data_IF_723695320937
#
_entry.id   IF_723695320937
#
_cell.length_a   1.000
_cell.length_b   1.000
_cell.length_c   1.000
_cell.angle_alpha   90.00
_cell.angle_beta   90.00
_cell.angle_gamma   90.00
#
_symmetry.space_group_name_H-M   'P 1'
#
loop_
_entity.id
_entity.type
_entity.pdbx_description
1 polymer ?
#
# COMPACT_ATOMS: atom_id res chain seq x y z
N UNK A 1 30.96 15.16 -9.28
CA UNK A 1 32.63 14.91 -8.73
C UNK A 1 33.02 16.32 -8.45
N UNK A 2 33.75 16.16 -7.26
CA UNK A 2 34.24 18.05 -7.16
C UNK A 2 36.40 17.32 -7.03
N UNK A 3 36.83 18.24 -7.44
CA UNK A 3 38.08 18.00 -7.46
C UNK A 3 39.11 18.70 -6.11
N UNK A 4 40.12 17.51 -5.53
CA UNK A 4 40.73 18.00 -4.37
C UNK A 4 41.00 19.00 -4.41
N UNK A 5 41.40 19.59 -3.18
CA UNK A 5 42.44 20.66 -3.38
C UNK A 5 43.60 20.11 -2.58
N UNK A 6 44.66 20.06 -3.10
CA UNK A 6 46.22 19.96 -1.89
C UNK A 6 45.98 18.34 -2.39
N UNK A 7 46.83 17.68 -3.67
CA UNK A 7 46.64 16.27 -3.57
C UNK A 7 48.38 16.22 -2.93
N UNK A 8 47.89 15.15 -1.90
CA UNK A 8 49.81 14.69 -0.75
C UNK A 8 50.61 13.66 -1.42
N UNK A 9 50.12 13.23 -2.14
CA UNK A 9 50.86 11.92 -3.40
C UNK A 9 50.02 11.57 -4.79
N UNK A 10 51.09 10.91 -5.27
CA UNK A 10 50.85 10.74 -6.86
C UNK A 10 49.59 9.41 -7.53
N UNK A 11 49.84 8.69 -5.62
CA UNK A 11 48.29 7.88 -6.24
C UNK A 11 47.16 8.43 -5.45
N UNK A 12 47.08 9.79 -4.36
CA UNK A 12 45.69 10.09 -4.04
C UNK A 12 44.95 10.55 -4.83
N UNK A 13 43.51 10.29 -5.21
CA UNK A 13 42.28 10.62 -5.90
C UNK A 13 42.45 11.94 -6.28
N UNK A 14 42.25 12.09 -7.56
CA UNK A 14 42.17 13.38 -7.91
C UNK A 14 40.67 13.67 -8.06
N UNK A 15 39.69 13.06 -7.89
CA UNK A 15 38.36 13.89 -7.91
C UNK A 15 37.69 12.94 -6.55
N UNK A 16 36.78 13.71 -5.97
CA UNK A 16 36.07 12.86 -4.51
C UNK A 16 34.42 12.62 -5.46
N UNK A 17 34.15 11.86 -4.82
CA UNK A 17 32.31 11.43 -4.73
C UNK A 17 31.73 11.70 -6.22
N UNK A 18 30.58 11.01 -6.50
CA UNK A 18 29.07 11.51 -7.05
C UNK A 18 28.68 12.26 -6.47
N UNK A 19 28.11 13.57 -6.74
CA UNK A 19 27.63 14.74 -6.41
C UNK A 19 26.53 15.37 -6.78
N UNK A 20 25.39 15.45 -6.24
CA UNK A 20 24.53 15.93 -7.03
C UNK A 20 23.85 17.73 -6.64
N UNK A 21 23.47 17.96 -8.36
CA UNK A 21 23.54 19.45 -8.19
C UNK A 21 22.22 19.91 -7.24
N UNK A 22 22.65 20.76 -6.07
CA UNK A 22 21.16 21.30 -5.64
C UNK A 22 20.08 22.28 -5.81
N UNK A 23 21.13 23.35 -6.29
CA UNK A 23 20.55 24.47 -7.03
C UNK A 23 22.17 25.08 -7.47
N UNK A 24 22.11 25.86 -8.13
CA UNK A 24 22.83 27.35 -8.90
C UNK A 24 22.47 28.29 -8.26
N UNK A 25 23.61 29.51 -7.82
CA UNK A 25 23.48 30.30 -7.02
C UNK A 25 23.22 31.27 -8.56
N UNK A 26 23.46 32.99 -8.27
CA UNK A 26 22.79 34.25 -9.01
C UNK A 26 24.44 34.46 -9.58
N UNK A 27 25.38 33.71 -8.94
CA UNK A 27 26.91 33.53 -9.08
C UNK A 27 27.31 32.81 -10.02
N UNK A 28 26.72 31.71 -10.46
CA UNK A 28 27.25 30.61 -11.40
C UNK A 28 28.06 29.83 -10.31
N UNK A 29 28.17 29.94 -8.67
CA UNK A 29 28.58 28.66 -8.01
C UNK A 29 27.24 27.18 -7.82
N UNK A 30 27.45 26.21 -7.50
CA UNK A 30 26.62 25.33 -7.13
C UNK A 30 26.47 24.68 -5.58
N UNK A 31 25.44 24.43 -5.10
CA UNK A 31 25.63 23.96 -3.50
C UNK A 31 25.25 22.46 -4.37
N UNK A 32 26.17 21.39 -3.67
CA UNK A 32 25.93 20.04 -4.00
C UNK A 32 25.43 19.26 -2.59
N UNK A 33 24.93 18.12 -3.15
CA UNK A 33 24.72 16.77 -1.97
C UNK A 33 25.38 15.40 -2.45
N UNK A 34 25.74 14.78 -0.99
CA UNK A 34 25.95 13.65 -1.04
C UNK A 34 25.07 12.66 -1.38
N UNK A 35 25.36 10.78 -1.77
CA UNK A 35 24.30 10.24 -1.99
C UNK A 35 23.23 9.65 -0.05
N UNK A 36 23.88 9.94 0.89
CA UNK A 36 23.10 10.47 2.24
C UNK A 36 22.74 11.51 2.22
N UNK A 37 22.02 12.48 0.95
CA UNK A 37 21.13 13.62 0.42
C UNK A 37 21.66 14.97 1.54
N UNK A 38 23.01 14.58 2.37
CA UNK A 38 23.73 15.89 3.29
C UNK A 38 24.30 17.28 2.24
N UNK A 39 24.22 18.10 2.59
CA UNK A 39 24.55 19.16 2.01
C UNK A 39 25.95 19.50 2.49
N UNK A 40 26.91 19.54 1.00
CA UNK A 40 28.17 19.96 1.27
C UNK A 40 28.13 21.49 1.47
N UNK A 41 29.30 21.82 2.96
CA UNK A 41 29.46 23.45 3.34
C UNK A 41 29.76 24.11 2.21
N UNK A 42 30.13 23.99 1.38
CA UNK A 42 30.74 24.84 0.55
C UNK A 42 30.07 24.43 -1.07
N UNK A 43 30.11 26.20 -1.45
CA UNK A 43 29.49 26.21 -2.79
C UNK A 43 30.76 25.86 -3.96
N UNK A 44 30.49 25.21 -5.03
CA UNK A 44 31.55 24.88 -6.12
C UNK A 44 31.42 25.67 -6.70
N UNK A 45 32.69 25.93 -7.75
CA UNK A 45 32.25 26.31 -9.12
C UNK A 45 32.33 26.12 -10.17
N UNK A 46 32.08 26.36 -11.00
CA UNK A 46 31.71 24.45 -12.53
C UNK A 46 33.53 24.37 -12.78
N UNK A 47 34.20 24.92 -12.54
CA UNK A 47 35.89 24.44 -13.14
C UNK A 47 36.35 23.80 -12.25
N UNK A 48 36.04 23.36 -10.80
CA UNK A 48 35.95 22.78 -9.43
C UNK A 48 35.10 21.34 -9.77
N UNK A 49 34.48 21.17 -10.68
CA UNK A 49 33.18 20.16 -11.45
C UNK A 49 33.91 19.34 -11.75
N UNK A 50 33.86 18.05 -12.22
CA UNK A 50 33.83 16.78 -13.12
C UNK A 50 32.18 16.70 -13.38
N UNK A 51 31.54 16.74 -14.34
CA UNK A 51 30.61 16.05 -14.45
C UNK A 51 30.62 14.36 -15.36
N UNK A 52 30.18 13.77 -14.61
CA UNK A 52 30.33 11.89 -14.78
C UNK A 52 28.38 11.91 -15.15
N UNK A 53 28.54 10.94 -16.19
CA UNK A 53 27.12 10.63 -16.87
C UNK A 53 27.01 9.20 -15.69
N UNK A 54 26.41 9.25 -14.85
CA UNK A 54 25.69 8.54 -14.02
C UNK A 54 24.51 7.63 -14.42
N UNK A 55 24.52 6.69 -14.80
CA UNK A 55 23.04 6.47 -15.15
C UNK A 55 22.12 6.29 -13.41
N UNK A 56 20.39 7.17 -14.34
CA UNK A 56 19.88 7.79 -12.83
C UNK A 56 19.48 6.59 -12.16
N UNK A 57 19.11 5.56 -12.76
CA UNK A 57 19.26 4.23 -12.03
C UNK A 57 19.73 3.44 -11.16
N UNK A 58 21.61 3.92 -11.19
CA UNK A 58 22.03 4.03 -9.64
C UNK A 58 22.27 4.75 -8.69
N UNK A 59 21.56 5.73 -9.03
CA UNK A 59 21.30 7.37 -7.82
C UNK A 59 20.24 6.81 -7.08
N UNK A 60 19.12 6.42 -7.49
CA UNK A 60 17.86 5.90 -6.61
C UNK A 60 17.89 4.48 -5.93
N UNK A 61 18.68 3.91 -5.76
CA UNK A 61 18.70 2.99 -5.18
C UNK A 61 18.56 3.06 -3.27
N UNK A 62 17.88 3.72 -3.16
CA UNK A 62 17.45 4.10 -1.92
C UNK A 62 16.52 3.03 -1.34
N UNK A 63 17.01 2.45 -0.22
CA UNK A 63 16.52 1.46 0.31
C UNK A 63 15.37 1.98 1.34
N UNK A 64 14.16 1.43 0.96
CA UNK A 64 13.19 2.20 2.16
C UNK A 64 12.47 0.93 3.08
N UNK A 65 12.33 1.04 4.40
CA UNK A 65 12.27 -0.13 5.18
C UNK A 65 10.15 0.14 5.48
N UNK A 66 9.76 -1.68 4.47
CA UNK A 66 8.34 -1.61 4.56
C UNK A 66 7.70 -2.59 5.93
N UNK A 67 6.41 -1.79 6.60
CA UNK A 67 6.21 -1.56 7.76
C UNK A 67 5.15 -3.28 7.59
N UNK A 68 4.14 -2.95 6.39
CA UNK A 68 3.15 -4.55 6.08
C UNK A 68 2.90 -4.37 4.69
N UNK A 69 2.24 -5.05 3.95
CA UNK A 69 1.76 -5.16 2.84
C UNK A 69 0.36 -4.74 3.06
N UNK A 70 -0.29 -3.85 2.48
CA UNK A 70 -2.05 -3.07 2.39
C UNK A 70 -3.30 -4.37 1.79
N UNK A 71 -2.33 -4.39 0.53
CA UNK A 71 -3.33 -5.55 -0.37
C UNK A 71 -1.89 -5.48 -1.54
N UNK A 72 -3.07 -6.52 -2.59
CA UNK A 72 -1.73 -7.29 -3.53
C UNK A 72 -2.79 -6.75 -4.71
N UNK A 73 -2.49 -6.63 -5.75
CA UNK A 73 -3.34 -6.76 -7.34
C UNK A 73 -3.05 -7.58 -8.36
N UNK A 74 -3.35 -7.88 -9.56
CA UNK A 74 -2.37 -8.57 -10.80
C UNK A 74 -2.63 -10.35 -10.42
N UNK A 75 -2.70 -10.99 -11.68
CA UNK A 75 -2.33 -12.24 -11.65
C UNK A 75 -1.03 -13.02 -11.05
N UNK A 76 -1.20 -13.85 -10.97
CA UNK A 76 0.31 -14.70 -10.78
C UNK A 76 1.28 -14.38 -11.25
N UNK A 77 2.52 -14.41 -10.71
CA UNK A 77 3.53 -13.68 -11.78
C UNK A 77 3.82 -12.27 -12.11
N UNK A 78 2.34 -11.46 -12.22
CA UNK A 78 2.56 -10.35 -12.39
C UNK A 78 1.98 -9.17 -11.19
N UNK A 79 2.08 -9.39 -9.96
CA UNK A 79 1.83 -9.32 -8.96
C UNK A 79 2.29 -8.10 -8.26
N UNK A 80 2.14 -7.11 -7.79
CA UNK A 80 1.73 -5.60 -7.46
C UNK A 80 0.83 -5.50 -6.02
N UNK A 81 1.61 -5.33 -5.35
CA UNK A 81 1.97 -5.07 -3.67
C UNK A 81 1.63 -3.55 -2.73
N UNK A 82 0.44 -3.28 -2.40
CA UNK A 82 0.66 -1.73 -1.92
C UNK A 82 1.23 -1.63 -0.76
N UNK A 83 2.49 -1.25 -0.77
CA UNK A 83 3.57 -1.06 0.36
C UNK A 83 2.93 -0.26 1.62
N UNK A 84 2.95 -0.56 3.12
CA UNK A 84 2.82 0.59 3.55
C UNK A 84 4.40 0.68 4.45
N UNK A 85 4.86 1.83 3.97
CA UNK A 85 6.75 2.11 4.62
C UNK A 85 6.62 2.69 6.12
N UNK A 86 7.72 2.17 6.61
CA UNK A 86 8.01 2.46 7.95
C UNK A 86 8.08 3.85 8.62
N UNK A 87 7.38 4.85 9.29
CA UNK A 87 7.28 5.98 9.51
C UNK A 87 6.77 7.02 8.42
N UNK A 88 6.03 6.32 7.88
CA UNK A 88 4.74 7.37 6.73
C UNK A 88 4.10 7.28 6.29
N UNK A 89 2.64 7.70 6.25
CA UNK A 89 1.02 7.97 6.47
C UNK A 89 0.68 6.54 5.24
N UNK A 90 -0.41 6.46 5.37
CA UNK A 90 -0.79 5.49 4.44
C UNK A 90 -1.53 6.18 3.36
N UNK A 91 -1.49 7.64 3.47
CA UNK A 91 -1.12 8.17 1.69
C UNK A 91 -0.42 8.25 1.00
N UNK A 92 0.78 7.64 1.53
CA UNK A 92 2.49 6.98 0.80
C UNK A 92 2.44 6.27 0.22
N UNK A 93 1.69 5.28 0.93
CA UNK A 93 1.46 4.07 0.27
C UNK A 93 1.84 3.88 -1.56
N UNK A 94 2.80 2.81 -2.18
CA UNK A 94 2.80 2.94 -3.13
C UNK A 94 2.82 1.25 -3.26
N UNK A 95 1.97 1.50 -5.15
CA UNK A 95 1.94 -0.02 -5.88
C UNK A 95 3.78 -0.28 -5.99
N UNK A 96 3.65 -1.61 -4.89
CA UNK A 96 5.25 -2.08 -6.17
C UNK A 96 5.30 -3.46 -6.20
N UNK A 97 6.36 -3.93 -7.22
CA UNK A 97 6.77 -5.22 -8.08
C UNK A 97 7.23 -5.83 -7.29
N UNK A 98 6.74 -7.61 -7.41
CA UNK A 98 7.89 -8.39 -6.64
C UNK A 98 9.49 -8.43 -6.58
N UNK A 99 9.63 -8.23 -7.96
CA UNK A 99 11.26 -7.67 -8.43
C UNK A 99 11.80 -6.26 -7.43
N UNK A 100 11.02 -5.54 -7.29
CA UNK A 100 11.67 -4.41 -6.44
C UNK A 100 11.95 -4.81 -4.63
N UNK A 101 11.59 -5.62 -4.20
CA UNK A 101 11.68 -6.37 -2.88
C UNK A 101 13.04 -6.98 -2.77
N UNK A 102 13.75 -6.28 -1.83
CA UNK A 102 15.19 -7.19 -1.76
C UNK A 102 14.98 -8.26 -0.48
N UNK A 103 13.99 -8.53 0.14
CA UNK A 103 13.34 -9.75 0.69
C UNK A 103 12.29 -9.87 0.47
N UNK A 104 11.81 -11.37 0.29
CA UNK A 104 10.58 -11.80 0.58
C UNK A 104 9.42 -12.18 1.94
N UNK A 105 10.52 -11.83 2.93
CA UNK A 105 9.79 -12.01 4.04
C UNK A 105 8.49 -11.17 4.17
N UNK A 106 8.12 -9.66 3.57
CA UNK A 106 7.09 -8.88 3.95
C UNK A 106 5.97 -9.67 2.97
N UNK A 107 6.22 -10.22 1.45
CA UNK A 107 5.25 -10.94 1.18
C UNK A 107 4.90 -12.09 1.54
N UNK A 108 5.65 -12.61 2.38
CA UNK A 108 5.34 -13.93 3.23
C UNK A 108 4.64 -13.91 4.43
N UNK A 109 4.75 -13.34 4.74
CA UNK A 109 3.85 -12.12 6.13
C UNK A 109 2.39 -12.52 5.61
N UNK A 110 2.44 -11.64 4.23
CA UNK A 110 1.09 -10.78 3.81
C UNK A 110 0.57 -12.41 3.10
N UNK A 111 0.74 -13.36 2.51
CA UNK A 111 -0.14 -14.46 2.16
C UNK A 111 -0.16 -15.52 3.48
N UNK A 112 0.67 -15.70 4.72
CA UNK A 112 0.13 -16.21 5.34
C UNK A 112 -1.02 -15.35 6.50
N UNK A 113 -1.29 -14.67 6.57
CA UNK A 113 -2.35 -13.59 7.28
C UNK A 113 -3.61 -13.87 6.27
N UNK A 114 -3.10 -13.60 4.78
CA UNK A 114 -4.69 -13.75 4.39
C UNK A 114 -5.67 -15.13 4.01
N UNK A 115 -4.17 -16.23 4.00
CA UNK A 115 -4.91 -17.47 4.13
C UNK A 115 -5.43 -18.11 5.73
N UNK A 116 -4.97 -17.34 7.09
CA UNK A 116 -5.90 -17.53 8.33
C UNK A 116 -6.88 -16.63 8.21
N UNK A 117 -6.75 -15.34 7.87
CA UNK A 117 -8.19 -15.08 7.51
C UNK A 117 -9.13 -15.59 6.73
N UNK A 118 -9.28 -16.27 5.55
CA UNK A 118 -9.65 -16.68 4.83
C UNK A 118 -10.38 -17.93 5.40
N UNK A 119 -9.75 -18.90 6.02
CA UNK A 119 -9.71 -20.04 6.62
C UNK A 119 -11.10 -19.91 7.94
N UNK A 120 -10.61 -18.57 8.95
CA UNK A 120 -11.77 -18.22 9.89
C UNK A 120 -13.05 -17.75 9.06
N UNK A 121 -12.91 -17.17 8.26
CA UNK A 121 -13.79 -16.84 7.46
C UNK A 121 -14.73 -17.55 6.94
N UNK A 122 -14.42 -18.74 6.83
CA UNK A 122 -15.02 -19.76 6.07
C UNK A 122 -15.64 -21.05 6.96
N UNK A 123 -14.70 -21.11 8.42
CA UNK A 123 -15.42 -21.40 9.60
C UNK A 123 -16.17 -20.88 9.98
N UNK A 124 -16.53 -19.62 10.25
CA UNK A 124 -17.45 -18.68 10.66
C UNK A 124 -18.97 -18.89 9.82
N UNK A 125 -18.50 -19.28 8.16
CA UNK A 125 -19.69 -19.30 7.37
C UNK A 125 -20.43 -20.75 7.40
N UNK A 126 -19.19 -21.78 7.88
CA UNK A 126 -19.50 -22.83 7.82
C UNK A 126 -20.34 -23.46 9.48
N UNK A 127 -20.31 -22.32 10.28
CA UNK A 127 -21.10 -22.38 11.57
C UNK A 127 -22.58 -21.43 11.64
N UNK A 128 -22.52 -20.57 10.82
CA UNK A 128 -23.78 -20.19 10.19
C UNK A 128 -24.35 -20.72 9.87
N UNK A 129 -24.27 -22.06 8.59
CA UNK A 129 -25.02 -22.69 7.90
C UNK A 129 -25.32 -23.99 8.60
N UNK A 130 -24.48 -24.46 9.65
CA UNK A 130 -24.91 -25.28 10.72
C UNK A 130 -26.38 -24.88 11.32
N UNK A 131 -26.22 -23.37 11.93
CA UNK A 131 -27.42 -23.17 12.47
C UNK A 131 -28.65 -22.83 12.11
N UNK A 132 -28.60 -22.45 10.72
CA UNK A 132 -29.53 -22.07 10.01
C UNK A 132 -30.42 -23.42 9.64
N UNK A 133 -29.31 -24.97 9.50
CA UNK A 133 -29.97 -25.79 9.48
C UNK A 133 -31.09 -26.63 10.63
N UNK A 134 -30.07 -26.10 11.71
CA UNK A 134 -30.62 -26.61 13.00
C UNK A 134 -31.99 -25.80 13.22
N UNK A 135 -32.25 -24.60 12.99
CA UNK A 135 -33.45 -23.62 12.75
C UNK A 135 -34.36 -24.14 12.42
N UNK A 136 -34.00 -24.60 11.05
CA UNK A 136 -35.35 -24.90 10.42
C UNK A 136 -35.46 -26.28 10.44
N UNK A 137 -34.95 -27.18 10.53
CA UNK A 137 -35.18 -28.75 11.30
C UNK A 137 -35.91 -28.11 12.71
N UNK A 138 -35.90 -28.08 13.46
CA UNK A 138 -37.09 -27.45 14.66
C UNK A 138 -37.79 -26.72 14.43
N UNK A 139 -38.72 -25.61 13.29
CA UNK A 139 -39.61 -25.59 13.07
C UNK A 139 -40.50 -26.10 12.70
N UNK A 140 -39.70 -26.97 11.54
CA UNK A 140 -40.80 -28.05 10.42
C UNK A 140 -40.93 -29.59 11.05
N UNK A 141 -40.26 -29.87 12.47
CA UNK A 141 -40.28 -30.94 13.76
C UNK A 141 -41.89 -30.12 14.64
N UNK A 142 -42.42 -29.18 14.98
CA UNK A 142 -43.43 -28.93 15.30
C UNK A 142 -44.74 -29.27 14.41
N UNK A 143 -45.43 -30.11 15.47
CA UNK A 143 -46.70 -31.05 15.07
C UNK A 143 -47.59 -29.84 14.75
N UNK A 144 -48.39 -29.42 13.02
CA UNK A 144 -49.88 -28.75 13.01
C UNK A 144 -50.47 -29.21 14.14
N UNK A 145 -50.61 -28.15 15.03
CA UNK A 145 -52.56 -28.32 15.56
C UNK A 145 -53.39 -27.78 15.25
N UNK A 146 -54.35 -28.85 14.96
CA UNK A 146 -55.21 -29.01 13.93
C UNK A 146 -55.94 -27.29 13.66
N UNK A 147 -56.07 -27.11 12.27
CA UNK A 147 -56.96 -26.03 12.33
C UNK A 147 -58.36 -26.01 13.07
N UNK A 148 -59.31 -25.55 14.09
CA UNK A 148 -60.26 -25.19 14.06
C UNK A 148 -60.24 -23.86 14.57
N UNK A 149 -60.92 -22.81 13.95
CA UNK A 149 -61.70 -21.59 13.76
C UNK A 149 -61.49 -20.91 13.02
N UNK A 150 -62.85 -21.16 12.20
CA UNK A 150 -63.44 -20.14 10.90
C UNK A 150 -63.71 -19.19 11.20
N UNK A 151 -62.88 -17.96 10.99
CA UNK A 151 -63.93 -16.97 10.70
C UNK A 151 -64.46 -16.04 11.54
N UNK A 152 -63.67 -14.64 11.54
CA UNK A 152 -64.47 -13.90 11.93
C UNK A 152 -63.94 -12.57 11.97
N UNK A 153 -64.52 -11.22 11.17
CA UNK A 153 -63.51 -10.20 10.54
C UNK A 153 -63.27 -10.10 9.34
N UNK A 154 -63.89 -10.53 8.25
CA UNK A 154 -64.00 -9.03 6.98
C UNK A 154 -64.59 -8.00 7.68
N UNK A 155 -64.45 -6.82 7.17
CA UNK A 155 -65.24 -5.50 7.39
C UNK A 155 -64.56 -4.84 8.43
N UNK A 156 -63.72 -3.37 8.49
CA UNK A 156 -63.84 -2.24 7.86
C UNK A 156 -62.62 -2.05 7.77
N UNK A 157 -62.06 -0.94 6.75
CA UNK A 157 -61.84 0.65 6.64
C UNK A 157 -60.59 0.29 5.65
N UNK A 158 -61.22 0.81 4.41
CA UNK A 158 -60.22 1.74 3.46
C UNK A 158 -59.60 3.08 3.89
N UNK A 159 -58.69 3.38 3.11
CA UNK A 159 -57.80 4.69 3.35
C UNK A 159 -57.01 4.89 3.89
N UNK A 160 -55.55 4.70 3.58
CA UNK A 160 -54.85 6.08 2.82
C UNK A 160 -53.95 5.30 1.67
N UNK A 161 -54.12 6.18 1.16
CA UNK A 161 -52.94 5.92 -0.29
C UNK A 161 -51.89 7.25 -0.01
N UNK A 162 -50.47 6.60 0.00
CA UNK A 162 -49.53 8.05 -0.41
C UNK A 162 -48.58 7.05 -1.63
N UNK A 163 -48.60 7.63 -2.22
CA UNK A 163 -47.21 7.06 -3.41
C UNK A 163 -46.45 7.98 -3.70
N UNK A 164 -45.20 7.17 -4.13
CA UNK A 164 -43.69 8.13 -4.45
C UNK A 164 -43.10 9.39 -4.33
N UNK A 165 -42.11 9.14 -4.44
CA UNK A 165 -40.74 9.53 -5.51
C UNK A 165 -39.65 9.63 -5.16
N UNK A 166 -38.48 8.72 -6.39
CA UNK A 166 -37.68 8.68 -6.34
C UNK A 166 -37.22 9.93 -6.74
N UNK A 167 -36.22 11.56 -6.67
CA UNK A 167 -35.73 12.13 -7.56
C UNK A 167 -34.17 11.99 -7.22
N UNK A 168 -33.46 12.03 -8.25
CA UNK A 168 -31.74 12.30 -8.23
C UNK A 168 -31.11 13.56 -7.98
N UNK A 169 -30.40 14.12 -7.40
CA UNK A 169 -29.35 15.17 -8.47
C UNK A 169 -28.30 14.80 -7.98
#
# INVERSE_FOLDING_TARGET
MVRLPGRTSKLSPLYEGPYIVVRKTQGGSYVLKDEQNELLHREYVPSELKVVSIDETAIEDTYYEVEDIRDHRGGPGQREYLVKWAGYGERENTWEKTSSFSSTVPIDKYWLKRKELKELEQARKQKMIANEKDYTKKTSARPNVTEENKNHKRKDMVQDSTVLRKISA
#
